data_IF_766152408662
#
_entry.id   IF_766152408662
#
_cell.length_a   1.000
_cell.length_b   1.000
_cell.length_c   1.000
_cell.angle_alpha   90.00
_cell.angle_beta   90.00
_cell.angle_gamma   90.00
#
_symmetry.space_group_name_H-M   'P 1'
#
loop_
_entity.id
_entity.type
_entity.pdbx_description
1 polymer ?
#
# COMPACT_ATOMS: atom_id res chain seq x y z
N UNK A 1 -32.71 39.97 17.83
CA UNK A 1 -32.33 39.07 17.93
C UNK A 1 -32.55 38.04 16.42
N UNK A 2 -31.06 38.11 16.53
CA UNK A 2 -30.70 38.10 15.12
C UNK A 2 -30.08 36.52 15.08
N UNK A 3 -30.75 35.09 14.72
CA UNK A 3 -30.93 34.00 14.47
C UNK A 3 -29.57 33.88 13.68
N UNK A 4 -28.85 33.32 14.44
CA UNK A 4 -27.30 32.67 13.46
C UNK A 4 -27.68 31.59 12.81
N UNK A 5 -28.32 30.95 11.27
CA UNK A 5 -27.71 29.96 11.04
C UNK A 5 -26.87 29.44 11.01
N UNK A 6 -25.93 28.53 11.44
CA UNK A 6 -25.13 27.36 11.80
C UNK A 6 -24.69 26.46 10.58
N UNK A 7 -24.48 27.09 9.29
CA UNK A 7 -24.45 26.26 8.07
C UNK A 7 -23.00 24.91 8.06
N UNK A 8 -23.79 24.05 8.26
CA UNK A 8 -23.04 22.60 8.42
C UNK A 8 -22.92 21.94 7.05
N UNK A 9 -21.21 22.84 6.85
CA UNK A 9 -20.70 22.04 5.70
C UNK A 9 -20.52 20.84 6.04
N UNK A 10 -21.24 19.70 5.28
CA UNK A 10 -21.25 18.35 4.73
C UNK A 10 -19.92 18.32 4.42
N UNK A 11 -19.00 17.91 4.71
CA UNK A 11 -17.92 17.26 4.04
C UNK A 11 -18.39 16.16 3.05
N UNK A 12 -18.50 16.35 1.89
CA UNK A 12 -18.33 15.42 0.76
C UNK A 12 -17.39 14.27 0.89
N UNK A 13 -17.34 13.39 1.23
CA UNK A 13 -16.43 12.38 1.37
C UNK A 13 -16.56 12.35 0.01
N UNK A 14 -15.37 12.49 -0.65
CA UNK A 14 -14.73 12.23 -1.81
C UNK A 14 -14.44 10.40 -2.30
N UNK A 15 -15.52 9.90 -2.77
CA UNK A 15 -15.30 8.53 -3.15
C UNK A 15 -14.52 8.12 -4.31
N UNK A 16 -13.51 7.34 -3.54
CA UNK A 16 -12.46 7.00 -4.31
C UNK A 16 -12.84 6.14 -5.74
N UNK A 17 -11.91 6.11 -6.95
CA UNK A 17 -12.24 5.90 -7.73
C UNK A 17 -12.34 4.42 -8.11
N UNK A 18 -13.19 3.43 -8.04
CA UNK A 18 -12.82 2.17 -8.54
C UNK A 18 -11.47 1.70 -10.00
N UNK A 19 -11.21 0.49 -9.80
CA UNK A 19 -10.70 0.03 -10.96
C UNK A 19 -11.58 0.05 -12.15
N UNK A 20 -12.83 -0.21 -11.99
CA UNK A 20 -13.39 -0.33 -13.15
C UNK A 20 -14.18 1.18 -13.79
N UNK A 21 -14.18 2.42 -12.89
CA UNK A 21 -13.91 3.57 -13.21
C UNK A 21 -12.45 4.21 -13.67
N UNK A 22 -11.69 3.76 -12.99
CA UNK A 22 -10.07 4.07 -14.44
C UNK A 22 -10.18 3.48 -15.47
N UNK A 23 -10.26 2.19 -15.46
CA UNK A 23 -10.80 1.46 -17.06
C UNK A 23 -11.04 2.32 -17.90
N UNK A 24 -12.78 2.74 -17.29
CA UNK A 24 -13.17 3.63 -18.35
C UNK A 24 -13.40 5.17 -18.65
N UNK A 25 -11.97 5.65 -17.80
CA UNK A 25 -11.61 7.02 -17.68
C UNK A 25 -10.71 6.86 -18.85
N UNK A 26 -9.45 5.62 -18.74
CA UNK A 26 -8.60 5.64 -19.84
C UNK A 26 -8.11 4.73 -20.41
N UNK A 27 -9.39 4.03 -20.46
CA UNK A 27 -9.56 2.84 -21.58
C UNK A 27 -7.92 2.01 -21.18
N UNK A 28 -7.31 1.69 -20.10
CA UNK A 28 -6.24 0.83 -19.94
C UNK A 28 -6.84 0.43 -18.66
N UNK A 29 -6.07 -1.05 -18.61
CA UNK A 29 -6.07 -2.01 -17.35
C UNK A 29 -5.32 -1.35 -16.66
N UNK A 30 -5.65 -1.27 -15.04
CA UNK A 30 -4.61 -0.72 -14.20
C UNK A 30 -3.90 -1.53 -14.01
N UNK A 31 -2.31 -1.40 -13.39
CA UNK A 31 -1.17 -1.81 -12.74
C UNK A 31 -1.90 -3.15 -11.87
N UNK A 32 -1.18 -4.37 -12.10
CA UNK A 32 -1.75 -5.50 -11.95
C UNK A 32 -0.80 -6.48 -11.67
N UNK A 33 -0.85 -7.52 -10.93
CA UNK A 33 0.43 -8.81 -10.17
C UNK A 33 -0.17 -9.90 -10.05
N UNK A 34 -1.37 -10.23 -10.83
CA UNK A 34 -2.19 -11.15 -10.00
C UNK A 34 -1.74 -12.75 -9.58
N UNK A 35 -0.71 -13.29 -10.36
CA UNK A 35 0.07 -14.05 -10.18
C UNK A 35 0.97 -14.45 -8.70
N UNK A 36 1.65 -12.91 -8.86
CA UNK A 36 2.05 -12.64 -7.49
C UNK A 36 1.35 -12.48 -5.94
N UNK A 37 -0.12 -11.75 -6.34
CA UNK A 37 -1.21 -12.18 -5.32
C UNK A 37 -1.58 -13.52 -4.53
N UNK A 38 -1.80 -14.09 -5.44
CA UNK A 38 -1.64 -15.72 -5.82
C UNK A 38 -0.84 -16.39 -4.86
N UNK A 39 0.44 -16.09 -5.38
CA UNK A 39 1.74 -17.10 -5.18
C UNK A 39 1.80 -16.14 -3.28
N UNK A 40 1.83 -15.11 -2.88
CA UNK A 40 1.83 -14.43 -1.83
C UNK A 40 0.65 -14.99 -0.74
N UNK A 41 -1.19 -15.20 -1.57
CA UNK A 41 -1.79 -15.51 -0.27
C UNK A 41 -1.74 -16.83 -0.18
N UNK A 42 -1.33 -17.39 -0.86
CA UNK A 42 -0.78 -18.94 -1.36
C UNK A 42 -0.10 -19.24 0.15
N UNK A 43 1.55 -18.56 -0.08
CA UNK A 43 2.21 -18.99 0.79
C UNK A 43 2.05 -18.32 2.12
N UNK A 44 1.26 -17.33 2.53
CA UNK A 44 0.86 -16.91 3.84
C UNK A 44 0.33 -18.14 4.93
N UNK A 45 -0.64 -18.94 3.65
CA UNK A 45 -1.53 -20.03 3.96
C UNK A 45 -0.96 -21.34 4.89
N UNK A 46 0.44 -21.51 4.35
CA UNK A 46 1.09 -22.38 4.06
C UNK A 46 2.37 -22.57 4.77
N UNK A 47 3.35 -21.30 4.85
CA UNK A 47 3.70 -21.06 5.58
C UNK A 47 4.64 -20.45 7.16
N UNK A 48 4.32 -20.35 8.16
CA UNK A 48 3.93 -19.78 9.02
C UNK A 48 4.51 -18.52 9.41
N UNK A 49 5.96 -18.17 9.13
CA UNK A 49 6.40 -16.83 9.25
C UNK A 49 6.34 -16.46 7.99
N UNK A 50 6.25 -16.72 6.88
CA UNK A 50 5.73 -15.97 5.73
C UNK A 50 4.99 -14.40 5.66
N UNK A 51 4.02 -14.89 6.73
CA UNK A 51 3.16 -13.44 6.77
C UNK A 51 4.01 -12.44 7.13
N UNK A 52 4.44 -12.24 8.55
CA UNK A 52 6.29 -12.06 9.14
C UNK A 52 7.01 -11.04 8.52
N UNK A 53 7.06 -11.47 7.45
CA UNK A 53 7.69 -11.08 6.05
C UNK A 53 7.26 -10.00 5.31
N UNK A 54 6.32 -9.99 5.66
CA UNK A 54 4.79 -9.25 4.58
C UNK A 54 4.33 -8.10 4.81
N UNK A 55 4.25 -8.27 6.04
CA UNK A 55 2.43 -7.68 6.99
C UNK A 55 3.06 -6.21 6.64
N UNK A 56 4.18 -5.99 6.70
CA UNK A 56 4.80 -4.26 6.87
C UNK A 56 5.16 -3.56 5.20
N UNK A 57 4.96 -4.83 4.29
CA UNK A 57 5.45 -4.09 3.00
C UNK A 57 3.17 -3.99 2.16
N UNK A 58 3.10 -5.05 2.94
CA UNK A 58 0.91 -5.15 2.12
C UNK A 58 0.57 -4.92 2.98
N UNK A 59 -0.89 -4.30 2.92
CA UNK A 59 -1.58 -3.93 3.09
C UNK A 59 -3.43 -4.96 2.38
N UNK A 60 -4.25 -4.67 3.04
CA UNK A 60 -5.65 -5.27 2.20
C UNK A 60 -5.52 -4.71 0.65
N UNK A 61 -5.30 -3.69 0.57
CA UNK A 61 -5.65 -2.16 -0.68
C UNK A 61 -4.22 -2.44 -1.61
N UNK A 62 -3.69 -3.29 -1.24
CA UNK A 62 -2.24 -3.53 -1.72
C UNK A 62 -2.79 -4.37 -2.75
N UNK A 63 -3.63 -5.33 -2.93
CA UNK A 63 -4.09 -6.48 -3.80
C UNK A 63 -5.06 -5.70 -4.77
N UNK A 64 -5.06 -6.06 -6.42
CA UNK A 64 -5.72 -5.95 -7.13
C UNK A 64 -7.58 -6.41 -7.00
N UNK A 65 -7.34 -7.60 -6.66
CA UNK A 65 -8.24 -8.40 -6.78
C UNK A 65 -8.87 -8.23 -5.63
N UNK A 66 -10.74 -8.10 -5.57
CA UNK A 66 -11.32 -7.98 -4.09
C UNK A 66 -11.71 -9.08 -3.51
N UNK A 67 -11.52 -10.09 -4.21
CA UNK A 67 -11.34 -11.30 -3.43
C UNK A 67 -9.78 -11.78 -2.40
N UNK A 68 -9.18 -11.17 -3.50
CA UNK A 68 -7.49 -11.10 -2.28
C UNK A 68 -7.65 -10.15 -1.27
N UNK A 69 -7.83 -9.12 -1.79
CA UNK A 69 -7.79 -8.22 -0.63
C UNK A 69 -8.93 -8.38 0.51
N UNK A 70 -10.06 -9.43 0.25
CA UNK A 70 -10.82 -9.90 1.23
C UNK A 70 -10.14 -10.92 2.11
N UNK A 71 -9.27 -11.88 1.11
CA UNK A 71 -8.54 -12.77 2.22
C UNK A 71 -7.29 -12.50 3.10
N UNK A 72 -6.43 -11.44 2.49
CA UNK A 72 -5.94 -11.16 3.23
C UNK A 72 -5.81 -9.95 4.45
N UNK A 73 -7.44 -8.76 4.12
CA UNK A 73 -8.34 -8.69 5.11
C UNK A 73 -8.38 -9.89 6.25
N UNK A 74 -9.06 -10.79 6.00
CA UNK A 74 -9.44 -12.40 6.92
C UNK A 74 -7.64 -12.61 7.47
N UNK A 75 -7.00 -12.86 6.56
CA UNK A 75 -5.59 -13.25 7.56
C UNK A 75 -5.01 -12.19 8.81
N UNK A 76 -5.32 -10.65 8.11
CA UNK A 76 -5.09 -9.65 9.06
C UNK A 76 -5.32 -9.77 10.27
N UNK A 77 -6.84 -10.14 10.46
CA UNK A 77 -7.67 -10.24 11.71
C UNK A 77 -7.11 -11.42 12.57
N UNK A 78 -7.04 -12.65 11.80
CA UNK A 78 -6.32 -13.63 12.08
C UNK A 78 -5.11 -13.37 13.37
N UNK A 79 -3.86 -12.82 12.62
CA UNK A 79 -2.93 -12.35 12.87
C UNK A 79 -3.24 -11.31 14.12
N UNK A 80 -4.07 -10.28 14.16
CA UNK A 80 -4.39 -9.14 15.30
C UNK A 80 -4.84 -10.15 16.66
N UNK A 81 -5.70 -11.49 16.14
CA UNK A 81 -6.08 -11.87 17.58
C UNK A 81 -5.01 -13.21 17.80
N UNK A 82 -3.87 -13.16 17.71
CA UNK A 82 -2.65 -13.78 17.41
C UNK A 82 -3.50 -15.81 17.56
N UNK A 83 -4.19 -15.54 16.63
CA UNK A 83 -4.61 -16.86 15.74
C UNK A 83 -4.05 -17.68 15.07
N UNK A 84 -3.97 -18.63 14.86
CA UNK A 84 -2.83 -19.68 13.51
C UNK A 84 -3.85 -19.45 12.32
N UNK A 85 -2.64 -19.25 11.35
CA UNK A 85 -2.63 -18.81 9.70
C UNK A 85 -2.93 -20.15 9.13
N UNK A 86 -3.73 -20.55 9.11
CA UNK A 86 -4.11 -21.37 7.65
C UNK A 86 -5.02 -21.69 6.70
N UNK A 87 -4.80 -22.57 6.13
CA UNK A 87 -6.21 -22.68 5.13
C UNK A 87 -7.69 -23.26 5.70
N UNK A 88 -7.60 -24.06 6.83
CA UNK A 88 -9.04 -24.04 7.44
C UNK A 88 -9.27 -22.62 8.48
N UNK A 89 -8.58 -22.11 9.32
CA UNK A 89 -8.89 -20.65 9.76
C UNK A 89 -9.43 -20.00 8.90
N UNK A 90 -8.65 -19.40 7.74
CA UNK A 90 -9.01 -18.23 6.70
C UNK A 90 -10.47 -18.76 6.10
N UNK A 91 -10.72 -20.13 6.05
CA UNK A 91 -12.04 -20.30 5.28
C UNK A 91 -12.88 -19.57 6.45
N UNK A 92 -12.54 -20.40 7.60
CA UNK A 92 -13.85 -20.48 8.19
C UNK A 92 -14.26 -18.27 8.77
N UNK A 93 -12.95 -17.82 9.24
CA UNK A 93 -12.91 -16.42 8.80
C UNK A 93 -13.73 -15.85 8.20
N UNK A 94 -13.10 -16.03 6.45
CA UNK A 94 -14.48 -15.40 5.76
C UNK A 94 -15.59 -16.35 5.56
N UNK A 95 -15.81 -17.13 6.34
CA UNK A 95 -17.26 -18.19 6.00
C UNK A 95 -18.36 -17.00 7.05
N UNK A 96 -17.37 -16.42 8.54
CA UNK A 96 -18.12 -15.91 9.39
C UNK A 96 -18.49 -13.82 8.82
N UNK A 97 -17.90 -13.65 8.17
CA UNK A 97 -17.64 -12.72 7.45
C UNK A 97 -18.59 -12.31 6.14
N UNK A 98 -18.88 -13.66 5.77
CA UNK A 98 -19.81 -13.81 5.16
C UNK A 98 -19.26 -13.49 3.38
N UNK A 99 -17.98 -13.65 3.31
CA UNK A 99 -16.86 -12.76 2.45
C UNK A 99 -16.74 -14.70 1.52
N UNK A 100 -16.69 -15.83 2.12
CA UNK A 100 -16.21 -17.08 1.46
C UNK A 100 -17.05 -17.48 -0.12
N UNK A 101 -18.24 -17.46 0.14
CA UNK A 101 -19.27 -17.16 -1.39
C UNK A 101 -18.42 -16.64 -2.48
N UNK A 102 -18.21 -15.15 -1.79
CA UNK A 102 -17.72 -13.91 -3.00
C UNK A 102 -16.02 -14.00 -3.42
N UNK A 103 -15.69 -14.80 -2.77
CA UNK A 103 -13.87 -15.21 -3.33
C UNK A 103 -14.06 -16.08 -3.98
N UNK A 104 -15.01 -16.92 -4.62
CA UNK A 104 -14.92 -18.13 -5.15
C UNK A 104 -15.37 -19.37 -4.00
N UNK A 105 -15.67 -19.47 -3.15
CA UNK A 105 -15.96 -20.36 -2.07
C UNK A 105 -14.51 -21.27 -1.55
N UNK A 106 -14.85 -22.27 -0.93
CA UNK A 106 -13.08 -23.41 -0.34
C UNK A 106 -12.61 -23.44 -1.02
N UNK A 107 -13.11 -23.93 -2.26
CA UNK A 107 -12.05 -24.51 -3.61
C UNK A 107 -11.10 -23.25 -4.26
N UNK A 108 -11.69 -22.10 -3.67
CA UNK A 108 -10.60 -21.32 -4.49
C UNK A 108 -9.30 -21.08 -3.65
N UNK A 109 -9.67 -20.57 -2.29
CA UNK A 109 -8.83 -20.93 -1.00
C UNK A 109 -7.37 -21.93 -1.20
N UNK A 110 -8.10 -23.15 -1.46
CA UNK A 110 -7.74 -24.61 -1.84
C UNK A 110 -6.64 -24.12 -2.91
N UNK A 111 -7.35 -24.44 -4.18
CA UNK A 111 -6.31 -23.60 -5.66
C UNK A 111 -5.15 -22.74 -4.94
N UNK A 112 -5.56 -22.09 -4.33
CA UNK A 112 -4.30 -20.73 -3.41
C UNK A 112 -3.18 -21.66 -3.31
N UNK A 113 -3.41 -22.30 -2.39
CA UNK A 113 -2.59 -22.72 -1.25
C UNK A 113 -1.35 -24.25 -2.36
N UNK A 114 -2.50 -24.76 -3.17
CA UNK A 114 -2.09 -25.89 -3.85
C UNK A 114 -0.91 -25.61 -5.22
N UNK A 115 -1.03 -24.45 -5.37
CA UNK A 115 -0.19 -23.91 -6.32
C UNK A 115 1.07 -23.06 -5.68
N UNK A 116 1.01 -23.10 -4.52
CA UNK A 116 2.98 -23.00 -3.97
C UNK A 116 3.77 -23.89 -3.77
N UNK A 117 4.83 -23.85 -3.95
CA UNK A 117 6.18 -25.20 -4.28
C UNK A 117 7.04 -24.34 -2.96
N UNK A 118 6.97 -22.50 -2.47
CA UNK A 118 8.02 -22.20 -1.82
C UNK A 118 7.83 -20.98 -1.70
N UNK A 119 7.91 -20.65 -0.19
CA UNK A 119 7.63 -18.91 0.04
C UNK A 119 9.14 -18.41 0.13
N UNK A 120 9.99 -19.29 -0.53
CA UNK A 120 11.96 -18.14 -0.44
C UNK A 120 11.86 -16.56 -1.08
N UNK A 121 10.46 -16.18 -1.84
CA UNK A 121 10.70 -14.92 -2.30
C UNK A 121 9.81 -14.42 -1.74
N UNK A 122 9.08 -14.47 -1.14
CA UNK A 122 7.72 -13.80 -0.75
C UNK A 122 8.09 -12.19 -0.39
N UNK A 123 8.99 -11.93 -0.22
CA UNK A 123 9.13 -10.38 0.13
C UNK A 123 9.33 -10.03 -1.24
N UNK A 124 10.09 -10.39 -2.26
CA UNK A 124 10.33 -9.77 -3.42
C UNK A 124 8.58 -9.97 -4.35
N UNK A 125 8.08 -11.26 -3.80
CA UNK A 125 6.73 -11.14 -4.72
C UNK A 125 5.75 -9.91 -4.27
N UNK A 126 6.00 -9.64 -2.84
CA UNK A 126 5.11 -8.90 -2.16
C UNK A 126 5.57 -6.96 -2.08
N UNK A 127 6.62 -6.92 -2.63
CA UNK A 127 7.42 -5.72 -3.29
C UNK A 127 6.63 -5.65 -4.42
N UNK A 128 6.55 -6.08 -5.82
CA UNK A 128 6.08 -5.91 -6.85
C UNK A 128 4.88 -5.87 -6.25
N UNK A 129 3.94 -6.67 -5.88
CA UNK A 129 2.81 -6.50 -5.56
C UNK A 129 2.02 -4.80 -5.11
N UNK A 130 3.49 -4.45 -3.97
CA UNK A 130 3.15 -2.87 -3.16
C UNK A 130 3.44 -2.08 -4.71
N UNK A 131 4.45 -2.10 -5.60
CA UNK A 131 4.81 -0.92 -6.68
C UNK A 131 3.35 -1.10 -7.71
N UNK A 132 2.93 -1.94 -7.80
CA UNK A 132 1.43 -2.06 -8.61
C UNK A 132 0.29 -1.26 -7.98
N UNK A 133 0.51 -1.39 -6.73
CA UNK A 133 -0.39 -0.45 -5.62
C UNK A 133 0.10 1.19 -5.95
N UNK A 134 1.19 1.66 -5.21
CA UNK A 134 1.47 2.77 -5.76
C UNK A 134 1.24 3.51 -7.34
N UNK A 135 1.14 2.64 -7.89
CA UNK A 135 1.00 2.77 -9.47
C UNK A 135 -0.59 3.29 -9.79
N UNK A 136 -1.36 2.55 -9.28
CA UNK A 136 -2.72 2.55 -8.98
C UNK A 136 -2.92 3.98 -8.23
N UNK A 137 -2.23 3.97 -7.15
CA UNK A 137 -2.51 5.24 -6.31
C UNK A 137 -2.45 6.50 -6.70
N UNK A 138 -1.44 6.45 -8.03
CA UNK A 138 -0.92 7.80 -8.38
C UNK A 138 -1.64 7.96 -9.94
N UNK A 139 -2.15 6.85 -10.33
CA UNK A 139 -3.25 7.07 -11.79
C UNK A 139 -4.82 7.57 -10.90
N UNK A 140 -4.86 7.44 -9.68
CA UNK A 140 -6.28 7.73 -9.08
C UNK A 140 -6.55 8.95 -8.53
N UNK A 141 -5.26 9.62 -8.05
CA UNK A 141 -5.07 10.64 -7.56
C UNK A 141 -4.82 11.80 -8.31
N UNK A 142 -3.77 11.47 -10.04
CA UNK A 142 -3.53 12.12 -11.09
C UNK A 142 -4.99 12.29 -11.70
N UNK A 143 -6.09 11.29 -12.08
CA UNK A 143 -7.49 11.44 -12.13
C UNK A 143 -7.89 12.42 -11.16
N UNK A 144 -8.25 12.37 -10.13
CA UNK A 144 -8.99 13.04 -9.22
C UNK A 144 -8.88 14.65 -9.27
N UNK A 145 -7.08 15.03 -9.11
CA UNK A 145 -6.57 16.65 -9.82
C UNK A 145 -7.22 17.00 -11.37
N UNK A 146 -6.80 15.79 -11.96
CA UNK A 146 -7.68 16.13 -13.24
C UNK A 146 -9.19 17.03 -12.98
N UNK A 147 -10.09 15.95 -12.80
CA UNK A 147 -11.03 16.25 -12.22
C UNK A 147 -11.75 17.29 -11.22
N UNK A 148 -10.97 17.46 -10.46
CA UNK A 148 -10.89 18.95 -9.08
C UNK A 148 -10.61 20.20 -10.45
N UNK A 149 -9.75 20.11 -11.18
CA UNK A 149 -8.99 21.17 -12.14
C UNK A 149 -9.83 21.88 -12.81
N UNK A 150 -10.66 20.97 -13.78
CA UNK A 150 -11.97 21.25 -14.45
C UNK A 150 -13.54 21.46 -13.51
N UNK A 151 -12.96 21.81 -12.20
CA UNK A 151 -14.34 22.32 -11.36
C UNK A 151 -13.90 23.48 -11.36
N UNK A 152 -14.49 24.45 -11.86
CA UNK A 152 -14.64 26.31 -12.16
C UNK A 152 -15.07 26.56 -10.29
N UNK A 153 -15.66 25.96 -10.05
CA UNK A 153 -15.93 26.38 -8.34
C UNK A 153 -14.54 26.31 -7.20
N UNK A 154 -13.86 25.44 -7.60
CA UNK A 154 -12.76 25.17 -6.90
C UNK A 154 -11.87 25.94 -6.67
N UNK A 155 -11.25 26.57 -5.47
CA UNK A 155 -9.78 27.26 -5.37
C UNK A 155 -8.60 26.44 -5.68
N UNK A 156 -8.10 27.24 -6.59
CA UNK A 156 -6.67 26.40 -7.21
C UNK A 156 -5.71 26.11 -5.79
N UNK A 157 -5.71 27.09 -4.75
CA UNK A 157 -4.79 27.04 -3.91
C UNK A 157 -4.99 26.07 -3.19
N UNK A 158 -6.54 25.49 -3.24
CA UNK A 158 -6.54 24.14 -2.18
C UNK A 158 -6.89 23.05 -3.09
N UNK A 159 -6.72 23.22 -4.07
CA UNK A 159 -6.57 22.02 -5.34
C UNK A 159 -4.79 21.49 -4.97
N UNK A 160 -4.07 22.47 -4.92
CA UNK A 160 -2.76 22.57 -5.08
C UNK A 160 -2.55 21.69 -3.79
N UNK A 161 -3.06 21.97 -2.32
CA UNK A 161 -2.79 21.72 -0.82
C UNK A 161 -2.99 20.32 -1.22
N UNK A 162 -4.78 20.30 -1.69
CA UNK A 162 -4.89 18.78 -1.54
C UNK A 162 -3.80 17.90 -2.66
N UNK A 163 -3.75 17.82 -3.65
CA UNK A 163 -3.08 17.65 -4.55
C UNK A 163 -1.24 16.84 -3.70
N UNK A 164 -0.52 17.81 -2.93
CA UNK A 164 0.55 17.53 -2.10
C UNK A 164 0.16 16.80 -1.07
N UNK A 165 -0.85 16.87 -0.59
CA UNK A 165 -1.04 16.18 0.69
C UNK A 165 -1.44 14.32 0.61
N UNK A 166 -2.11 14.39 -0.64
CA UNK A 166 -2.37 12.89 -1.35
C UNK A 166 -1.01 12.47 -1.77
N UNK A 167 -0.17 12.79 -3.01
CA UNK A 167 1.24 12.55 -3.02
C UNK A 167 1.91 12.19 -1.65
N UNK A 168 2.13 12.92 -0.98
CA UNK A 168 2.99 12.96 0.20
C UNK A 168 2.51 11.41 1.09
N UNK A 169 1.32 11.17 1.59
CA UNK A 169 0.66 10.16 1.82
C UNK A 169 0.59 8.95 1.26
N UNK A 170 0.98 8.94 0.00
CA UNK A 170 1.34 7.61 -1.31
C UNK A 170 2.43 7.50 -0.67
N UNK A 171 3.70 8.65 -0.82
CA UNK A 171 5.23 8.94 -0.81
C UNK A 171 5.95 8.06 0.74
N UNK A 172 5.07 8.49 2.14
CA UNK A 172 4.78 8.23 3.19
C UNK A 172 4.72 6.65 3.63
N UNK A 173 3.68 6.49 3.06
CA UNK A 173 3.07 4.96 3.16
C UNK A 173 3.64 3.98 2.46
N UNK A 174 4.49 4.37 1.56
CA UNK A 174 5.61 3.38 0.92
C UNK A 174 6.71 3.50 0.98
N UNK A 175 7.09 4.21 1.64
CA UNK A 175 8.76 4.62 2.21
C UNK A 175 9.07 3.78 3.77
N UNK A 176 8.49 3.00 4.33
CA UNK A 176 8.47 2.08 5.09
C UNK A 176 9.63 1.10 4.49
N UNK A 177 10.61 1.76 5.02
CA UNK A 177 12.43 2.08 5.14
C UNK A 177 12.43 0.01 4.76
N UNK A 178 13.53 -0.03 3.46
CA UNK A 178 14.24 -1.13 3.60
C UNK A 178 14.93 -1.28 4.53
N UNK A 179 14.50 -2.02 5.12
CA UNK A 179 15.31 -2.78 6.98
C UNK A 179 17.05 -2.65 6.29
N UNK A 180 17.60 -1.52 6.34
CA UNK A 180 19.37 -1.37 5.88
C UNK A 180 19.61 -2.12 6.83
N UNK A 181 20.46 -3.30 5.96
CA UNK A 181 21.07 -4.34 7.47
C UNK A 181 22.04 -3.93 8.01
N UNK A 182 22.49 -3.92 8.85
CA UNK A 182 23.50 -3.63 10.41
C UNK A 182 24.66 -3.90 9.52
N UNK A 183 25.06 -4.36 8.43
CA UNK A 183 26.00 -4.61 7.74
C UNK A 183 25.98 -3.00 6.49
N UNK A 184 25.06 -2.45 5.39
CA UNK A 184 24.81 -1.78 4.50
C UNK A 184 25.08 -0.58 5.48
N UNK A 185 24.72 0.06 6.80
CA UNK A 185 24.50 0.76 7.56
C UNK A 185 25.94 1.49 7.97
N UNK A 186 26.79 0.33 8.18
CA UNK A 186 27.85 0.19 8.79
C UNK A 186 28.66 0.51 7.28
N UNK A 187 28.51 0.43 6.50
CA UNK A 187 29.70 0.68 4.67
C UNK A 187 29.05 2.15 4.42
N UNK A 188 27.38 2.61 4.74
CA UNK A 188 27.08 3.64 4.50
C UNK A 188 27.90 5.02 5.42
N UNK A 189 28.30 4.63 6.74
CA UNK A 189 28.55 5.31 7.88
C UNK A 189 30.34 5.30 7.54
N UNK A 190 30.81 4.36 6.89
CA UNK A 190 32.18 4.32 7.05
C UNK A 190 32.32 5.33 5.96
N UNK A 191 31.45 5.18 4.71
CA UNK A 191 32.15 6.01 3.41
C UNK A 191 31.77 7.74 3.60
N UNK A 192 30.49 7.94 4.79
CA UNK A 192 30.40 9.07 4.98
C UNK A 192 31.49 9.74 6.12
N UNK A 193 32.23 8.72 6.66
CA UNK A 193 33.57 8.99 7.47
C UNK A 193 34.65 9.30 6.56
N UNK A 194 34.84 8.66 5.61
CA UNK A 194 35.62 8.76 4.56
C UNK A 194 35.30 9.95 4.19
N UNK A 195 34.46 10.10 3.39
CA UNK A 195 34.18 11.73 3.28
C UNK A 195 33.99 12.62 3.50
N UNK A 196 33.83 12.89 4.94
CA UNK A 196 34.33 13.83 6.17
C UNK A 196 35.69 13.99 6.54
N UNK A 197 36.79 13.27 6.08
CA UNK A 197 38.03 13.28 6.64
C UNK A 197 38.47 13.94 5.31
N UNK A 198 38.12 13.31 3.65
CA UNK A 198 39.10 14.29 2.47
C UNK A 198 38.20 15.83 2.79
N UNK A 199 37.57 16.30 3.20
CA UNK A 199 36.78 17.74 3.28
C UNK A 199 38.34 18.03 4.22
N UNK A 200 38.96 19.32 3.45
CA UNK A 200 39.97 19.99 4.49
C UNK A 200 39.32 21.20 5.36
N UNK A 201 38.54 21.60 5.11
CA UNK A 201 37.83 22.68 5.81
C UNK A 201 36.98 22.29 7.50
N UNK A 202 36.54 21.02 7.26
CA UNK A 202 36.02 20.64 8.89
C UNK A 202 34.62 21.09 9.14
N UNK A 203 34.12 21.35 7.92
CA UNK A 203 32.65 21.93 7.65
C UNK A 203 32.21 21.11 6.85
N UNK A 204 30.82 20.20 7.44
CA UNK A 204 30.04 19.50 6.92
C UNK A 204 28.42 20.30 6.82
N UNK A 205 28.31 21.06 5.65
CA UNK A 205 26.96 21.46 5.41
C UNK A 205 27.34 23.02 4.42
N UNK A 206 26.18 23.29 3.89
CA UNK A 206 26.23 24.88 3.37
C UNK A 206 26.54 25.51 4.40
N UNK A 207 27.78 26.58 3.94
CA UNK A 207 28.19 27.79 4.49
C UNK A 207 26.99 28.96 4.90
N UNK A 208 26.07 29.52 6.00
CA UNK A 208 25.58 30.30 6.19
C UNK A 208 25.60 31.87 5.82
N UNK A 209 27.00 32.13 5.53
CA UNK A 209 27.59 33.19 5.04
C UNK A 209 28.01 34.16 6.30
N UNK A 210 27.70 33.45 7.84
CA UNK A 210 28.10 34.55 9.07
C UNK A 210 29.40 33.88 9.67
N UNK A 211 30.16 34.76 9.72
CA UNK A 211 31.46 34.33 10.40
C UNK A 211 31.42 34.42 12.28
#
# INVERSE_FOLDING_TARGET
MEEYAADSKKSRRTRSLTNEQLIAQHGKIPPQALDYEEAVLGAIMVEKDALTEVIDILKAESFYKDSHQKIYGAIQGLFQRSEPIDLLTVKTALEKEGHLEIIGGPAYIAQLTSKIASAANIEEHARVIAQKYIQRELIRISSEIIKESFDETSDVFDILDSAENKLFQVAQGNIRKSHDTMASLIIAAKEQIKKAGETKDGINGIPSGFN
#
